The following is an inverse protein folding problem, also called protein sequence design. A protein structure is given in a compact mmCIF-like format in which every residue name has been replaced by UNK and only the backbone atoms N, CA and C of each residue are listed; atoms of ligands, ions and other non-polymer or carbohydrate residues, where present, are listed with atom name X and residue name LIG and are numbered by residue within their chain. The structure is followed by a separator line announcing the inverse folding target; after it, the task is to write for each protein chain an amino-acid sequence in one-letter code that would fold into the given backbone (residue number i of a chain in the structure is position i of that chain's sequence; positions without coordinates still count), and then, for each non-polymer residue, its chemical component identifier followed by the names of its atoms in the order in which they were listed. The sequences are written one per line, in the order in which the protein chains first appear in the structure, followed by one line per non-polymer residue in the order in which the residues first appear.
data_IF_557562000564
#
_entry.id   IF_557562000564
#
_cell.length_a   1.000
_cell.length_b   1.000
_cell.length_c   1.000
_cell.angle_alpha   90.00
_cell.angle_beta   90.00
_cell.angle_gamma   90.00
#
_symmetry.space_group_name_H-M   'P 1'
#
loop_
_entity.id
_entity.type
_entity.pdbx_description
1 polymer ?
#
# COMPACT_ATOMS: atom_id res chain seq x y z
N UNK A 1 -32.40 52.35 40.28
CA UNK A 1 -32.49 52.14 39.00
C UNK A 1 -31.65 51.13 38.87
N UNK A 2 -32.27 49.77 38.55
CA UNK A 2 -32.59 49.01 36.49
C UNK A 2 -31.65 49.20 35.85
N UNK A 3 -30.68 48.35 35.77
CA UNK A 3 -30.77 47.71 34.34
C UNK A 3 -30.35 46.21 34.68
N UNK A 4 -30.75 45.07 33.76
CA UNK A 4 -31.64 43.81 33.85
C UNK A 4 -30.21 43.45 33.42
N UNK A 5 -30.15 41.83 32.93
CA UNK A 5 -29.67 40.66 31.82
C UNK A 5 -28.50 41.11 31.28
N UNK A 6 -27.44 39.88 31.60
CA UNK A 6 -27.36 38.66 30.84
C UNK A 6 -27.17 37.60 31.82
N UNK A 7 -27.60 36.94 32.57
CA UNK A 7 -27.16 35.57 32.78
C UNK A 7 -28.79 34.82 32.17
N UNK A 8 -28.03 33.25 31.97
CA UNK A 8 -28.75 32.31 31.74
C UNK A 8 -28.51 31.99 30.12
N UNK A 9 -27.44 31.38 29.73
CA UNK A 9 -27.03 30.34 28.48
C UNK A 9 -25.75 29.73 27.91
N UNK A 10 -25.50 28.95 29.43
CA UNK A 10 -24.39 28.49 29.34
C UNK A 10 -24.02 26.98 30.29
N UNK A 11 -25.35 27.02 30.37
CA UNK A 11 -25.12 25.60 31.39
C UNK A 11 -26.30 24.56 31.84
N UNK A 12 -26.61 24.12 30.30
CA UNK A 12 -27.66 22.74 30.14
C UNK A 12 -27.04 22.39 28.82
N UNK A 13 -25.83 21.75 28.53
CA UNK A 13 -26.26 20.41 27.04
C UNK A 13 -24.96 19.48 27.19
N UNK A 14 -25.00 18.97 28.86
CA UNK A 14 -24.28 17.95 29.30
C UNK A 14 -25.06 16.87 29.92
N UNK A 15 -25.44 15.76 28.69
CA UNK A 15 -26.14 14.72 28.79
C UNK A 15 -27.27 13.98 27.89
N UNK A 16 -26.32 14.04 26.31
CA UNK A 16 -26.92 12.91 25.79
C UNK A 16 -26.17 12.16 24.73
N UNK A 17 -25.22 11.80 25.21
CA UNK A 17 -24.18 10.95 24.67
C UNK A 17 -24.13 9.47 24.54
N UNK A 18 -25.03 8.88 25.37
CA UNK A 18 -24.78 7.47 26.10
C UNK A 18 -26.61 7.10 25.76
N UNK A 19 -27.10 6.30 25.16
CA UNK A 19 -28.48 5.78 24.91
C UNK A 19 -28.79 5.29 23.37
N UNK A 20 -28.91 3.75 23.52
CA UNK A 20 -28.76 2.89 22.25
C UNK A 20 -30.41 3.06 21.55
N UNK A 21 -30.47 3.40 20.71
CA UNK A 21 -31.82 3.18 20.12
C UNK A 21 -32.03 2.71 18.68
N UNK A 22 -32.08 1.17 18.38
CA UNK A 22 -31.87 0.91 17.20
C UNK A 22 -33.36 1.61 16.27
N UNK A 23 -32.99 1.69 15.03
CA UNK A 23 -34.09 1.78 14.22
C UNK A 23 -33.29 1.62 12.62
N UNK A 24 -33.52 0.77 12.11
CA UNK A 24 -32.66 0.70 10.35
C UNK A 24 -33.54 1.87 9.53
N UNK A 25 -33.09 2.67 9.24
CA UNK A 25 -33.73 3.59 7.99
C UNK A 25 -32.95 3.53 6.83
N UNK A 26 -32.95 2.75 6.12
CA UNK A 26 -32.16 2.81 4.70
C UNK A 26 -32.67 3.82 3.75
N UNK A 27 -31.89 5.03 3.68
CA UNK A 27 -32.37 5.73 2.85
C UNK A 27 -32.39 5.75 1.66
N UNK A 28 -33.44 4.96 0.71
CA UNK A 28 -33.30 5.02 -0.66
C UNK A 28 -33.33 6.29 -1.24
N UNK A 29 -31.46 6.09 -1.91
CA UNK A 29 -31.08 7.13 -3.05
C UNK A 29 -32.52 7.41 -4.09
N UNK A 30 -33.07 8.29 -4.10
CA UNK A 30 -33.52 9.05 -5.16
C UNK A 30 -32.89 10.86 -5.25
N UNK A 31 -31.63 10.86 -5.41
CA UNK A 31 -31.09 11.56 -5.79
C UNK A 31 -31.14 12.23 -7.60
N UNK A 32 -32.39 12.72 -7.95
CA UNK A 32 -32.92 13.70 -8.71
C UNK A 32 -32.33 14.91 -8.50
N UNK A 33 -30.81 14.64 -8.74
CA UNK A 33 -29.92 16.41 -8.47
C UNK A 33 -29.40 16.32 -9.57
N UNK A 34 -29.57 16.81 -10.79
CA UNK A 34 -28.69 17.33 -11.81
C UNK A 34 -27.53 18.04 -11.74
N UNK A 35 -26.29 17.81 -12.25
CA UNK A 35 -24.86 17.39 -11.59
C UNK A 35 -24.43 18.70 -11.78
N UNK A 36 -25.17 19.77 -13.05
CA UNK A 36 -25.16 21.52 -12.33
C UNK A 36 -25.05 21.77 -11.63
N UNK A 37 -26.27 21.36 -10.44
CA UNK A 37 -26.57 22.12 -9.05
C UNK A 37 -25.75 21.61 -7.94
N UNK A 38 -24.87 20.43 -8.11
CA UNK A 38 -24.38 19.91 -7.36
C UNK A 38 -22.37 20.59 -7.20
N UNK A 39 -22.21 21.03 -8.65
CA UNK A 39 -21.30 22.26 -8.79
C UNK A 39 -21.34 23.54 -8.62
N UNK A 40 -22.51 24.32 -8.49
CA UNK A 40 -22.86 25.61 -8.09
C UNK A 40 -22.48 25.33 -6.55
N UNK A 41 -23.47 24.22 -5.40
CA UNK A 41 -22.97 24.07 -4.57
C UNK A 41 -22.12 24.14 -3.56
N UNK A 42 -20.75 23.96 -4.33
CA UNK A 42 -19.12 23.81 -4.20
C UNK A 42 -18.61 24.62 -3.75
N UNK A 43 -19.40 26.08 -4.58
CA UNK A 43 -18.93 27.48 -4.46
C UNK A 43 -19.23 28.09 -3.08
N UNK A 44 -20.17 28.01 -2.15
CA UNK A 44 -20.99 28.59 -1.12
C UNK A 44 -20.42 28.17 0.34
N UNK A 45 -19.38 27.36 0.81
CA UNK A 45 -19.13 26.74 1.50
C UNK A 45 -18.03 26.55 2.25
N UNK A 46 -16.71 27.73 1.51
CA UNK A 46 -15.76 28.33 1.68
C UNK A 46 -15.75 28.54 3.30
N UNK A 47 -16.07 27.66 4.34
CA UNK A 47 -15.51 27.94 5.86
C UNK A 47 -15.28 26.78 6.59
N UNK A 48 -14.52 25.40 6.19
CA UNK A 48 -14.63 24.54 7.40
C UNK A 48 -12.46 24.54 7.02
N UNK A 49 -12.29 24.83 7.83
CA UNK A 49 -10.66 24.79 8.62
C UNK A 49 -10.06 23.82 7.54
N UNK A 50 -8.70 24.43 6.90
CA UNK A 50 -8.10 23.60 6.46
C UNK A 50 -7.37 22.42 7.35
N UNK A 51 -7.40 21.37 6.91
CA UNK A 51 -7.03 20.30 7.79
C UNK A 51 -5.23 20.61 7.82
N UNK A 52 -4.52 20.82 8.90
CA UNK A 52 -3.18 20.72 9.03
C UNK A 52 -2.65 19.85 7.73
N UNK A 53 -2.08 20.41 6.76
CA UNK A 53 -0.79 20.06 6.32
C UNK A 53 -0.18 18.77 6.73
N UNK A 54 -1.11 17.46 7.08
CA UNK A 54 -0.04 16.56 7.47
C UNK A 54 1.39 15.66 6.48
N UNK A 55 2.30 15.87 7.22
CA UNK A 55 3.48 15.94 6.08
C UNK A 55 3.19 14.41 5.73
N UNK A 56 3.11 14.33 4.55
CA UNK A 56 2.63 12.84 3.72
C UNK A 56 3.71 12.05 3.82
N UNK A 57 4.67 12.35 4.39
CA UNK A 57 6.26 11.74 4.43
C UNK A 57 6.47 10.78 5.00
N UNK A 58 5.62 10.47 6.53
CA UNK A 58 5.00 9.44 6.83
C UNK A 58 4.93 8.25 6.37
N UNK A 59 4.00 8.27 5.61
CA UNK A 59 3.74 7.02 4.50
C UNK A 59 5.14 6.22 4.17
N UNK A 60 5.82 7.10 3.58
CA UNK A 60 6.67 6.51 2.89
C UNK A 60 8.33 6.80 3.60
N UNK A 61 8.83 5.73 4.27
CA UNK A 61 9.89 5.44 4.79
C UNK A 61 11.40 4.33 4.29
N UNK A 62 12.17 4.46 4.76
CA UNK A 62 12.97 3.10 4.77
C UNK A 62 12.91 1.81 4.95
N UNK A 63 11.39 1.82 6.30
CA UNK A 63 10.93 0.42 6.63
C UNK A 63 9.86 -0.03 5.40
N UNK A 64 9.19 1.22 5.19
CA UNK A 64 7.85 0.58 3.82
C UNK A 64 8.58 0.28 2.70
N UNK A 65 9.81 0.65 2.20
CA UNK A 65 10.46 0.42 1.39
C UNK A 65 11.54 -1.20 1.10
N UNK A 66 11.67 -1.13 2.58
CA UNK A 66 12.39 -2.46 3.10
C UNK A 66 11.50 -3.80 3.06
N UNK A 67 10.13 -3.54 3.63
CA UNK A 67 8.97 -4.46 3.23
C UNK A 67 8.96 -4.71 2.11
N UNK A 68 8.58 -3.66 1.00
CA UNK A 68 8.05 -4.01 -0.05
C UNK A 68 9.06 -4.78 -0.71
N UNK A 69 10.14 -4.36 -0.69
CA UNK A 69 11.31 -5.50 -1.15
C UNK A 69 11.90 -6.80 -0.93
N UNK A 70 11.76 -7.25 0.62
CA UNK A 70 11.31 -8.37 1.23
C UNK A 70 9.75 -9.20 0.93
N UNK A 71 8.98 -8.32 0.96
CA UNK A 71 7.51 -9.51 0.39
C UNK A 71 7.27 -9.59 -0.45
N UNK A 72 7.33 -8.74 -1.74
CA UNK A 72 6.95 -8.71 -3.13
C UNK A 72 8.65 -9.39 -4.14
N UNK A 73 10.05 -8.90 -3.64
CA UNK A 73 10.96 -9.32 -3.95
C UNK A 73 11.51 -10.58 -3.66
N UNK A 74 10.94 -11.46 -2.57
CA UNK A 74 11.15 -12.72 -2.18
C UNK A 74 9.80 -14.17 -3.09
N UNK A 75 8.49 -13.07 -3.57
CA UNK A 75 8.12 -13.90 -4.50
C UNK A 75 8.37 -13.48 -5.55
N UNK A 76 8.66 -12.49 -6.17
CA UNK A 76 9.28 -12.55 -7.79
C UNK A 76 10.74 -13.62 -7.76
N UNK A 77 11.02 -13.71 -6.38
CA UNK A 77 12.55 -14.78 -6.86
C UNK A 77 12.39 -16.30 -6.59
N UNK A 78 11.04 -16.31 -5.93
CA UNK A 78 10.84 -17.83 -5.90
C UNK A 78 10.17 -18.46 -7.40
N UNK A 79 9.74 -17.28 -8.41
CA UNK A 79 9.22 -17.72 -9.78
C UNK A 79 10.56 -18.09 -10.64
N UNK A 80 11.67 -17.96 -10.15
CA UNK A 80 13.00 -18.42 -10.86
C UNK A 80 12.88 -19.93 -11.22
N UNK A 81 12.08 -21.09 -10.64
CA UNK A 81 11.89 -22.27 -10.91
C UNK A 81 10.97 -22.26 -11.85
N UNK A 82 10.15 -21.35 -11.89
CA UNK A 82 8.56 -21.48 -12.54
C UNK A 82 9.09 -20.98 -14.11
N UNK A 83 10.23 -19.97 -14.37
CA UNK A 83 10.74 -19.50 -15.43
C UNK A 83 11.59 -20.52 -16.10
N UNK A 84 12.38 -20.93 -15.07
CA UNK A 84 13.48 -21.99 -15.88
C UNK A 84 12.25 -23.17 -16.56
N UNK A 85 11.40 -23.28 -16.06
CA UNK A 85 10.42 -24.31 -16.67
C UNK A 85 9.02 -23.77 -17.74
N UNK A 86 9.65 -22.80 -18.48
CA UNK A 86 8.59 -21.81 -19.04
C UNK A 86 6.98 -22.01 -18.58
N UNK A 87 6.88 -22.12 -16.87
CA UNK A 87 5.28 -21.80 -16.80
C UNK A 87 5.21 -20.68 -16.49
N UNK A 88 4.35 -20.31 -17.89
CA UNK A 88 4.18 -18.69 -17.93
C UNK A 88 2.94 -18.41 -17.02
N UNK A 89 2.07 -19.54 -16.87
CA UNK A 89 0.58 -19.03 -15.62
C UNK A 89 1.44 -18.87 -14.30
N UNK A 90 2.28 -19.54 -13.69
CA UNK A 90 2.73 -19.35 -12.75
C UNK A 90 3.21 -17.79 -12.47
N UNK A 91 3.95 -17.17 -13.25
CA UNK A 91 4.72 -15.94 -13.88
C UNK A 91 3.37 -14.60 -13.96
N UNK A 92 2.25 -15.22 -14.71
CA UNK A 92 0.80 -13.81 -14.93
C UNK A 92 0.45 -13.78 -13.52
N UNK A 93 0.21 -15.24 -12.53
CA UNK A 93 -0.45 -15.00 -11.69
C UNK A 93 0.28 -14.08 -10.63
N UNK A 94 1.21 -14.09 -10.06
CA UNK A 94 2.17 -12.95 -9.64
C UNK A 94 2.27 -11.94 -10.40
N UNK A 95 1.26 -11.20 -10.94
CA UNK A 95 1.46 -9.72 -11.67
C UNK A 95 1.41 -8.50 -10.89
N UNK A 96 0.72 -8.88 -9.43
CA UNK A 96 0.94 -8.16 -8.70
C UNK A 96 1.93 -7.81 -7.79
N UNK A 97 2.40 -8.59 -7.88
CA UNK A 97 3.88 -8.80 -6.94
C UNK A 97 5.16 -7.78 -7.98
N UNK A 98 4.73 -7.61 -9.04
CA UNK A 98 5.99 -6.89 -9.69
C UNK A 98 5.30 -5.34 -9.51
N UNK A 99 3.65 -5.20 -10.03
CA UNK A 99 3.49 -4.25 -9.73
C UNK A 99 3.54 -2.94 -8.54
N UNK A 100 3.39 -4.10 -7.38
CA UNK A 100 3.47 -3.54 -6.32
C UNK A 100 5.09 -3.61 -5.43
N UNK A 101 5.83 -4.00 -6.25
CA UNK A 101 7.39 -4.01 -6.06
C UNK A 101 7.62 -2.61 -6.67
N UNK A 102 7.38 -2.44 -8.01
CA UNK A 102 7.62 -1.20 -8.47
C UNK A 102 7.21 0.04 -7.70
N UNK A 103 5.96 0.04 -7.33
CA UNK A 103 5.48 0.72 -6.16
C UNK A 103 5.72 1.41 -4.75
N UNK A 104 6.45 0.18 -4.89
CA UNK A 104 6.87 -0.16 -2.89
C UNK A 104 8.33 0.61 -2.75
N UNK A 105 8.95 0.03 -3.54
CA UNK A 105 10.67 0.29 -3.62
C UNK A 105 10.83 1.29 -4.42
N UNK A 106 9.89 1.87 -5.79
CA UNK A 106 10.69 3.30 -5.76
C UNK A 106 9.50 4.49 -5.96
N UNK A 107 8.75 4.84 -4.86
CA UNK A 107 7.60 5.65 -4.06
C UNK A 107 8.00 7.12 -4.21
N UNK A 108 9.11 7.84 -4.73
CA UNK A 108 9.17 8.97 -4.48
C UNK A 108 9.14 9.40 -5.91
N UNK A 109 8.54 11.08 -5.76
CA UNK A 109 8.99 11.01 -7.13
C UNK A 109 10.23 11.42 -8.20
N UNK A 110 11.58 11.63 -6.92
CA UNK A 110 12.88 11.26 -7.60
C UNK A 110 13.03 10.31 -7.56
N UNK A 111 12.76 9.10 -7.72
CA UNK A 111 12.72 7.64 -8.21
C UNK A 111 12.38 7.40 -9.32
N UNK A 112 11.30 7.67 -9.85
CA UNK A 112 10.67 7.67 -11.16
C UNK A 112 11.07 7.52 -12.88
N UNK A 113 12.73 7.71 -12.62
CA UNK A 113 13.02 6.56 -13.71
C UNK A 113 13.35 5.48 -13.57
N UNK A 114 13.55 5.10 -12.02
CA UNK A 114 14.09 3.84 -11.84
C UNK A 114 13.13 3.13 -11.47
N UNK A 115 11.63 3.80 -11.32
CA UNK A 115 10.34 3.28 -11.40
C UNK A 115 9.47 2.90 -13.10
N UNK A 116 10.30 3.88 -13.97
CA UNK A 116 9.69 3.60 -14.93
C UNK A 116 10.91 2.29 -15.88
N UNK A 117 12.11 2.53 -15.37
CA UNK A 117 12.98 1.81 -16.21
C UNK A 117 12.21 0.42 -15.47
N UNK A 118 11.56 -0.01 -14.14
CA UNK A 118 11.44 -1.77 -13.68
C UNK A 118 10.06 -1.73 -14.16
N UNK A 119 9.47 -0.77 -14.42
CA UNK A 119 8.11 -0.80 -15.27
C UNK A 119 8.33 -1.31 -16.69
N UNK A 120 9.28 -0.90 -17.08
CA UNK A 120 9.98 -1.43 -18.54
C UNK A 120 10.17 -2.92 -18.68
N UNK A 121 10.99 -3.29 -17.55
CA UNK A 121 11.45 -4.61 -17.62
C UNK A 121 9.87 -5.32 -17.23
N UNK A 122 9.47 -5.11 -16.51
CA UNK A 122 8.10 -5.65 -15.96
C UNK A 122 7.44 -6.12 -17.58
N UNK A 123 6.97 -5.20 -18.05
CA UNK A 123 6.79 -5.03 -19.16
C UNK A 123 7.13 -6.07 -20.33
N UNK A 124 8.15 -6.25 -20.32
CA UNK A 124 9.21 -6.99 -21.36
C UNK A 124 8.82 -8.59 -20.76
N UNK A 125 8.67 -9.01 -19.90
CA UNK A 125 8.35 -10.18 -19.19
C UNK A 125 6.84 -10.49 -19.70
N UNK A 126 6.08 -9.76 -19.82
CA UNK A 126 4.54 -9.75 -19.49
C UNK A 126 4.53 -9.60 -21.48
N UNK A 127 5.19 -9.30 -21.96
CA UNK A 127 5.17 -9.45 -23.53
C UNK A 127 5.45 -10.70 -23.69
N UNK A 128 6.77 -11.48 -23.47
CA UNK A 128 7.59 -12.90 -23.91
C UNK A 128 6.56 -13.75 -22.81
N UNK A 129 5.26 -13.62 -21.73
CA UNK A 129 4.81 -14.24 -21.65
C UNK A 129 3.37 -14.46 -22.36
N UNK A 130 3.05 -12.89 -23.33
CA UNK A 130 2.00 -13.00 -24.38
C UNK A 130 2.66 -13.67 -25.60
N UNK A 131 3.81 -13.60 -25.94
CA UNK A 131 4.82 -14.47 -27.12
C UNK A 131 4.79 -15.77 -27.26
N UNK A 132 4.88 -15.98 -25.48
CA UNK A 132 5.11 -17.79 -25.26
C UNK A 132 6.97 -17.68 -25.53
N UNK A 133 7.17 -16.77 -24.88
CA UNK A 133 8.70 -16.96 -25.29
C UNK A 133 9.28 -17.20 -24.21
N UNK A 134 9.88 -19.08 -23.86
CA UNK A 134 10.78 -19.06 -22.84
C UNK A 134 12.14 -18.10 -22.67
N UNK A 135 12.84 -18.20 -23.78
CA UNK A 135 14.28 -17.44 -23.97
C UNK A 135 14.53 -15.80 -23.78
N UNK A 136 13.11 -15.50 -24.60
CA UNK A 136 13.04 -14.30 -23.68
C UNK A 136 12.41 -13.49 -22.13
N UNK A 137 11.29 -14.59 -21.93
CA UNK A 137 10.93 -14.73 -20.66
C UNK A 137 11.81 -14.94 -19.79
N UNK A 138 13.02 -15.72 -19.77
CA UNK A 138 13.98 -15.94 -19.12
C UNK A 138 15.46 -14.84 -19.29
N UNK A 139 15.58 -14.05 -20.43
CA UNK A 139 16.50 -13.18 -20.34
C UNK A 139 15.57 -11.58 -19.69
N UNK A 140 14.94 -11.55 -19.56
CA UNK A 140 13.67 -10.63 -19.35
C UNK A 140 13.49 -10.83 -17.65
N UNK A 141 13.25 -11.57 -17.51
CA UNK A 141 13.48 -11.77 -15.85
C UNK A 141 14.67 -11.49 -15.10
N UNK A 142 15.07 -12.25 -15.41
CA UNK A 142 17.09 -12.13 -15.06
C UNK A 142 17.32 -11.03 -14.99
N UNK A 143 17.43 -10.01 -16.23
CA UNK A 143 17.56 -8.62 -16.26
C UNK A 143 17.02 -7.99 -15.01
N UNK A 144 15.60 -8.00 -14.89
CA UNK A 144 15.23 -7.37 -13.77
C UNK A 144 14.83 -7.57 -12.75
N UNK A 145 15.37 -8.91 -11.99
CA UNK A 145 16.23 -9.34 -10.74
C UNK A 145 17.23 -8.59 -10.96
N UNK A 146 18.44 -8.88 -11.53
CA UNK A 146 19.67 -8.54 -11.72
C UNK A 146 19.07 -6.82 -11.37
N UNK A 147 18.94 -6.18 -11.97
CA UNK A 147 18.29 -4.18 -12.23
C UNK A 147 17.70 -3.61 -10.95
N UNK A 148 17.09 -4.47 -10.20
CA UNK A 148 16.24 -4.58 -8.94
C UNK A 148 16.78 -4.94 -7.56
N UNK A 149 18.28 -5.92 -7.79
CA UNK A 149 18.65 -6.53 -6.52
C UNK A 149 17.65 -7.15 -5.97
N UNK A 150 17.33 -8.05 -6.62
CA UNK A 150 16.17 -8.87 -6.01
C UNK A 150 16.60 -10.30 -5.20
N UNK A 151 17.31 -10.46 -3.93
CA UNK A 151 17.85 -11.78 -3.57
C UNK A 151 16.75 -12.47 -3.18
N UNK A 152 16.54 -13.81 -3.56
CA UNK A 152 16.00 -14.55 -1.65
C UNK A 152 16.27 -14.35 -0.67
N UNK A 153 15.72 -14.38 -0.02
CA UNK A 153 15.94 -14.12 1.72
C UNK A 153 17.03 -15.38 2.10
N UNK A 154 17.68 -15.47 2.52
CA UNK A 154 18.28 -16.01 3.17
C UNK A 154 18.46 -16.92 4.29
N UNK A 155 18.16 -18.23 4.59
CA UNK A 155 17.54 -18.54 6.01
C UNK A 155 18.52 -18.28 6.98
N UNK A 156 17.46 -17.60 8.44
CA UNK A 156 18.51 -17.13 9.65
C UNK A 156 18.14 -17.85 10.45
N UNK A 157 19.51 -18.24 11.30
CA UNK A 157 19.12 -18.93 13.13
C UNK A 157 19.99 -17.92 14.27
N UNK A 158 18.98 -18.31 15.23
CA UNK A 158 19.64 -17.15 15.95
C UNK A 158 20.72 -16.96 16.77
N UNK A 159 22.08 -17.94 15.72
CA UNK A 159 23.36 -17.93 16.11
C UNK A 159 23.89 -16.75 15.39
N UNK A 160 23.35 -16.53 14.29
CA UNK A 160 23.76 -15.79 12.76
C UNK A 160 22.68 -14.29 13.14
N UNK A 161 21.69 -13.83 13.58
CA UNK A 161 21.21 -12.82 13.99
C UNK A 161 19.41 -13.27 14.25
N UNK A 162 18.65 -11.76 14.99
CA UNK A 162 17.35 -11.80 14.46
C UNK A 162 16.81 -11.08 13.12
N UNK A 163 15.72 -11.67 13.10
CA UNK A 163 14.87 -11.52 11.41
C UNK A 163 14.02 -11.22 11.92
N UNK A 164 12.96 -10.66 13.50
CA UNK A 164 11.90 -10.38 14.13
C UNK A 164 12.18 -9.93 15.61
N UNK A 165 11.28 -9.07 15.98
CA UNK A 165 11.42 -8.77 17.64
C UNK A 165 9.53 -8.80 17.88
N UNK A 166 8.68 -8.66 17.09
CA UNK A 166 7.11 -8.46 17.07
C UNK A 166 6.80 -9.26 16.33
N UNK A 167 5.69 -9.89 16.49
CA UNK A 167 4.15 -10.72 15.85
C UNK A 167 3.71 -9.63 14.28
N UNK A 168 3.68 -8.44 14.55
CA UNK A 168 3.72 -7.68 13.54
C UNK A 168 4.76 -7.61 12.82
N UNK A 169 5.79 -8.19 12.72
CA UNK A 169 6.76 -8.14 11.81
C UNK A 169 6.64 -8.95 10.38
N UNK A 170 6.87 -7.88 9.24
CA UNK A 170 6.53 -8.75 7.91
C UNK A 170 7.42 -10.21 7.53
N UNK A 171 8.24 -10.43 8.68
CA UNK A 171 9.74 -11.33 8.34
C UNK A 171 8.95 -13.03 9.28
N UNK A 172 8.30 -12.56 10.22
CA UNK A 172 7.32 -13.62 10.93
C UNK A 172 6.78 -14.31 9.81
N UNK A 173 7.45 -16.26 10.10
CA UNK A 173 7.19 -17.13 9.74
C UNK A 173 7.58 -17.50 8.08
N UNK A 174 8.20 -16.87 8.26
CA UNK A 174 9.79 -16.71 6.85
C UNK A 174 10.86 -17.21 7.66
N UNK A 175 11.71 -17.96 5.75
CA UNK A 175 12.81 -18.15 6.52
C UNK A 175 13.78 -17.72 7.31
N UNK A 176 13.57 -16.19 7.11
CA UNK A 176 13.62 -15.27 8.20
C UNK A 176 13.12 -14.94 9.33
N UNK A 177 12.20 -15.95 9.58
CA UNK A 177 12.29 -16.20 11.49
C UNK A 177 12.93 -16.62 12.48
N UNK A 178 13.94 -15.51 12.75
CA UNK A 178 15.00 -16.18 13.81
C UNK A 178 14.72 -15.39 15.26
N UNK A 179 14.50 -15.69 16.23
CA UNK A 179 14.79 -15.14 17.45
C UNK A 179 15.66 -15.34 18.46
N UNK A 180 16.59 -14.66 18.96
CA UNK A 180 16.73 -15.34 20.26
C UNK A 180 15.97 -15.47 21.78
N UNK A 181 15.45 -16.74 21.92
CA UNK A 181 15.04 -17.34 23.12
C UNK A 181 15.98 -16.96 24.10
N UNK A 182 15.69 -16.39 25.17
CA UNK A 182 16.32 -16.30 26.62
C UNK A 182 16.10 -17.43 27.76
#
# INVERSE_FOLDING_TARGET
MKFTAVASALLVASASAFAPAATTERASTALNMDRRAAFGAIAGAALVVAPSIASADGAISAATIQRAKFTYGSRIAALKSAVSKGDFGAVAAEKNAFVLFNSGVYPRAKDKDAKNAAIAGTNAIFAAIRSKDTAALKAAYDSYVTANDIKEPAPLSPDVGQGYSSDYDYRVRTKQAAVYVR
#
